data_IF_597668395291
#
_entry.id   IF_597668395291
#
_cell.length_a   1.000
_cell.length_b   1.000
_cell.length_c   1.000
_cell.angle_alpha   90.00
_cell.angle_beta   90.00
_cell.angle_gamma   90.00
#
_symmetry.space_group_name_H-M   'P 1'
#
loop_
_entity.id
_entity.type
_entity.pdbx_description
1 polymer ?
#
# COMPACT_ATOMS: atom_id res chain seq x y z
N UNK A 1 -18.92 11.01 6.35
CA UNK A 1 -18.29 9.91 6.66
C UNK A 1 -17.82 9.59 7.82
N UNK A 2 -18.34 8.11 8.36
CA UNK A 2 -17.94 7.85 9.37
C UNK A 2 -16.87 6.60 9.59
N UNK A 3 -16.02 7.14 10.67
CA UNK A 3 -14.94 7.31 11.07
C UNK A 3 -14.89 5.49 12.15
N UNK A 4 -14.05 4.93 12.57
CA UNK A 4 -13.73 3.59 13.19
C UNK A 4 -12.12 3.50 13.39
N UNK A 5 -11.74 3.58 14.94
CA UNK A 5 -10.38 3.67 14.92
C UNK A 5 -10.06 2.13 15.70
N UNK A 6 -9.11 1.17 14.88
CA UNK A 6 -8.39 0.24 15.93
C UNK A 6 -7.26 1.04 16.63
N UNK A 7 -7.18 0.54 17.97
CA UNK A 7 -5.56 0.72 18.54
C UNK A 7 -5.46 0.07 19.29
N UNK A 8 -4.19 -0.93 18.76
CA UNK A 8 -3.29 -2.29 19.84
C UNK A 8 -3.04 -1.12 20.72
N UNK A 9 -3.03 -2.08 21.87
CA UNK A 9 -2.16 -1.51 23.23
C UNK A 9 -0.34 -2.03 23.44
N UNK A 10 0.60 -1.17 23.92
CA UNK A 10 1.65 -1.32 23.33
C UNK A 10 1.98 -3.28 23.73
N UNK A 11 3.17 -3.63 22.63
CA UNK A 11 3.07 -4.85 22.70
C UNK A 11 4.20 -5.40 23.78
N UNK A 12 3.73 -6.85 24.53
CA UNK A 12 4.56 -7.36 25.35
C UNK A 12 4.45 -8.55 24.00
N UNK A 13 5.78 -9.36 24.26
CA UNK A 13 5.67 -10.12 23.46
C UNK A 13 5.30 -11.17 23.41
N UNK A 14 4.38 -11.67 24.37
CA UNK A 14 3.25 -12.56 24.80
C UNK A 14 2.02 -12.44 24.09
N UNK A 15 1.64 -11.22 23.93
CA UNK A 15 0.16 -11.02 23.14
C UNK A 15 -0.06 -11.15 21.67
N UNK A 16 0.87 -11.20 20.73
CA UNK A 16 0.72 -11.37 19.29
C UNK A 16 -0.39 -12.00 19.11
N UNK A 17 -0.82 -12.84 19.41
CA UNK A 17 -1.89 -14.14 18.94
C UNK A 17 -3.72 -13.26 19.19
N UNK A 18 -3.31 -12.88 20.31
CA UNK A 18 -4.28 -12.22 20.91
C UNK A 18 -4.63 -10.72 19.99
N UNK A 19 -3.51 -10.24 20.19
CA UNK A 19 -3.87 -8.61 19.01
C UNK A 19 -4.38 -9.29 17.24
N UNK A 20 -3.59 -10.09 17.14
CA UNK A 20 -4.11 -11.01 15.61
C UNK A 20 -5.67 -11.23 15.95
N UNK A 21 -6.10 -11.57 16.66
CA UNK A 21 -7.59 -11.98 16.71
C UNK A 21 -8.14 -10.86 17.22
N UNK A 22 -8.47 -9.74 17.96
CA UNK A 22 -9.10 -8.76 17.95
C UNK A 22 -8.70 -8.01 17.01
N UNK A 23 -7.88 -8.00 16.16
CA UNK A 23 -7.76 -7.61 14.74
C UNK A 23 -8.90 -8.14 13.97
N UNK A 24 -8.59 -9.70 13.48
CA UNK A 24 -9.59 -9.82 13.13
C UNK A 24 -11.27 -10.00 13.41
N UNK A 25 -11.15 -10.20 14.05
CA UNK A 25 -12.79 -9.68 14.94
C UNK A 25 -13.23 -8.14 14.50
N UNK A 26 -12.43 -6.95 14.93
CA UNK A 26 -12.71 -5.79 13.97
C UNK A 26 -12.81 -5.97 12.92
N UNK A 27 -12.04 -6.67 11.88
CA UNK A 27 -12.23 -6.39 10.53
C UNK A 27 -13.69 -7.22 9.78
N UNK A 28 -13.85 -8.59 10.95
CA UNK A 28 -15.15 -8.46 10.58
C UNK A 28 -16.30 -8.27 10.66
N UNK A 29 -16.24 -6.81 11.41
CA UNK A 29 -17.19 -5.98 12.59
C UNK A 29 -17.29 -4.37 11.11
N UNK A 30 -16.14 -4.53 10.25
CA UNK A 30 -16.29 -3.58 9.41
C UNK A 30 -17.39 -3.60 8.78
N UNK A 31 -18.12 -2.21 8.15
CA UNK A 31 -19.08 -1.88 6.99
C UNK A 31 -18.94 -1.61 5.84
N UNK A 32 -18.61 -2.83 5.29
CA UNK A 32 -17.86 -2.78 3.72
C UNK A 32 -18.87 -2.16 2.72
N UNK A 33 -18.85 -1.74 1.73
CA UNK A 33 -17.07 -1.57 1.30
C UNK A 33 -17.09 -0.26 2.24
N UNK A 34 -15.05 -0.78 2.51
CA UNK A 34 -14.83 0.20 3.13
C UNK A 34 -13.52 0.63 2.73
N UNK A 35 -12.72 1.71 3.32
CA UNK A 35 -11.00 2.11 3.69
C UNK A 35 -11.01 2.18 4.27
N UNK A 36 -9.36 1.47 4.55
CA UNK A 36 -8.44 1.58 6.02
C UNK A 36 -7.24 2.26 5.53
N UNK A 37 -6.49 2.91 6.81
CA UNK A 37 -5.34 3.40 6.84
C UNK A 37 -4.84 2.77 7.57
N UNK A 38 -3.55 1.98 7.57
CA UNK A 38 -2.87 1.75 8.80
C UNK A 38 -1.46 2.52 8.83
N UNK A 39 -1.33 2.59 9.84
CA UNK A 39 0.02 3.51 10.89
C UNK A 39 1.19 3.33 10.32
N UNK A 40 1.68 2.21 9.72
CA UNK A 40 2.75 1.75 9.01
C UNK A 40 2.66 0.41 7.73
N UNK A 41 3.77 0.03 6.93
CA UNK A 41 3.64 -0.97 6.27
C UNK A 41 3.65 -2.65 6.89
N UNK A 42 4.26 -2.49 7.97
CA UNK A 42 3.95 -3.79 8.93
C UNK A 42 2.69 -4.21 9.30
N UNK A 43 1.95 -2.98 9.60
CA UNK A 43 0.38 -3.35 10.08
C UNK A 43 -0.71 -3.69 8.83
N UNK A 44 -0.41 -2.47 7.69
CA UNK A 44 -0.68 -3.09 6.24
C UNK A 44 -0.68 -4.36 5.45
N UNK A 45 0.15 -4.46 5.89
CA UNK A 45 0.65 -6.54 5.55
C UNK A 45 0.09 -7.26 6.57
N UNK A 46 -0.49 -7.50 7.77
CA UNK A 46 -0.71 -8.06 9.12
C UNK A 46 -2.35 -7.46 8.65
N UNK A 47 -2.89 -6.56 7.92
CA UNK A 47 -3.91 -6.40 7.65
C UNK A 47 -4.77 -7.16 6.09
N UNK A 48 -4.05 -7.21 5.07
CA UNK A 48 -3.69 -7.42 4.18
C UNK A 48 -3.90 -9.25 4.00
N UNK A 49 -3.38 -9.68 5.12
CA UNK A 49 -2.82 -11.24 5.64
C UNK A 49 -4.62 -11.78 5.88
N UNK A 50 -5.02 -11.25 7.14
CA UNK A 50 -6.48 -10.87 7.59
C UNK A 50 -7.25 -10.82 7.01
N UNK A 51 -7.42 -9.92 6.28
CA UNK A 51 -8.42 -9.47 5.36
C UNK A 51 -8.49 -10.83 4.04
N UNK A 52 -7.75 -11.75 3.61
CA UNK A 52 -7.45 -12.98 2.91
C UNK A 52 -8.13 -13.92 3.63
N UNK A 53 -7.62 -14.16 4.54
CA UNK A 53 -7.86 -14.82 5.52
C UNK A 53 -9.57 -15.15 6.14
N UNK A 54 -10.18 -13.75 5.61
CA UNK A 54 -11.61 -13.85 6.17
C UNK A 54 -11.97 -13.78 5.03
N UNK A 55 -11.75 -14.11 3.68
CA UNK A 55 -12.19 -13.91 2.35
C UNK A 55 -12.64 -12.25 1.91
N UNK A 56 -12.46 -11.20 2.72
CA UNK A 56 -12.50 -9.86 2.41
C UNK A 56 -12.14 -9.56 0.79
N UNK A 57 -12.52 -8.93 -0.32
CA UNK A 57 -11.81 -8.60 -1.46
C UNK A 57 -11.37 -7.27 -1.47
N UNK A 58 -9.77 -7.21 -1.01
CA UNK A 58 -8.88 -6.02 -1.61
C UNK A 58 -8.74 -6.22 -2.90
N UNK A 59 -8.74 -4.60 -3.63
CA UNK A 59 -9.26 -3.28 -3.01
C UNK A 59 -10.90 -3.26 -2.74
N UNK A 60 -11.81 -4.32 -3.67
CA UNK A 60 -13.03 -3.97 -3.72
C UNK A 60 -14.10 -3.93 -2.41
N UNK A 61 -13.64 -4.69 -1.86
CA UNK A 61 -14.51 -4.22 0.00
C UNK A 61 -13.94 -3.86 0.82
N UNK A 62 -12.44 -4.19 0.62
CA UNK A 62 -11.71 -3.19 1.51
C UNK A 62 -10.38 -2.46 1.12
N UNK A 63 -10.64 -0.93 0.05
CA UNK A 63 -9.12 -0.78 0.15
C UNK A 63 -8.19 -0.16 1.43
N UNK A 64 -6.88 -0.66 1.15
CA UNK A 64 -5.91 -0.75 2.39
C UNK A 64 -4.84 0.47 1.81
N UNK A 65 -4.38 1.47 2.43
CA UNK A 65 -3.19 2.15 2.41
C UNK A 65 -2.68 2.26 3.68
N UNK A 66 -0.99 2.11 3.52
CA UNK A 66 0.03 2.23 4.93
C UNK A 66 0.74 3.30 4.73
N UNK A 67 1.62 3.62 5.62
CA UNK A 67 2.67 4.59 5.38
C UNK A 67 4.43 4.32 6.05
N UNK A 68 5.05 4.57 4.85
CA UNK A 68 6.83 4.26 5.28
C UNK A 68 7.14 3.93 3.27
N UNK A 69 6.11 3.40 2.92
CA UNK A 69 6.49 2.54 1.83
C UNK A 69 8.14 2.16 1.60
N UNK A 70 8.57 0.98 2.32
CA UNK A 70 9.04 0.05 2.62
C UNK A 70 8.60 -1.16 1.22
N UNK A 71 9.37 -0.69 0.34
CA UNK A 71 9.47 -1.24 -1.21
C UNK A 71 9.62 -2.89 -0.78
N UNK A 72 10.31 -3.28 0.70
CA UNK A 72 10.85 -4.64 0.26
C UNK A 72 9.30 -6.04 1.35
N UNK A 73 8.52 -4.63 1.68
CA UNK A 73 7.27 -5.05 2.27
C UNK A 73 5.58 -4.52 1.19
N UNK A 74 5.74 -4.11 0.91
CA UNK A 74 4.70 -3.49 0.05
C UNK A 74 4.75 -4.29 -1.16
N UNK A 75 5.78 -4.33 -2.19
CA UNK A 75 5.68 -5.52 -3.10
C UNK A 75 5.85 -6.79 -2.93
N UNK A 76 5.87 -7.20 -1.68
CA UNK A 76 6.09 -8.44 -1.49
C UNK A 76 4.56 -9.44 -0.57
N UNK A 77 3.37 -8.07 -0.52
CA UNK A 77 2.14 -8.58 -0.12
C UNK A 77 1.39 -8.89 -1.70
N UNK A 78 0.44 -8.84 -0.82
CA UNK A 78 -1.06 -9.95 -2.05
C UNK A 78 -2.51 -8.97 -1.31
N UNK A 79 -3.10 -8.49 -1.87
CA UNK A 79 -2.19 -7.37 -3.33
C UNK A 79 -1.10 -6.86 -2.77
N UNK A 80 -0.52 -6.29 -3.76
CA UNK A 80 0.81 -4.99 -3.30
C UNK A 80 -0.01 -3.64 -2.82
N UNK A 81 1.04 -3.48 -1.66
CA UNK A 81 0.32 -2.35 -0.63
C UNK A 81 0.64 -0.89 -0.79
N UNK A 82 -0.14 -0.29 -1.43
CA UNK A 82 -0.19 1.02 -1.45
C UNK A 82 0.28 1.57 -0.12
N UNK A 83 1.20 2.44 -0.45
CA UNK A 83 1.57 3.25 0.83
C UNK A 83 2.20 4.67 0.71
N UNK A 84 1.82 5.67 1.84
CA UNK A 84 2.76 7.13 1.75
C UNK A 84 4.01 7.00 2.17
N UNK A 85 4.66 7.38 1.16
CA UNK A 85 6.39 8.10 0.97
C UNK A 85 6.47 8.84 2.29
N UNK A 86 6.94 8.45 2.80
CA UNK A 86 7.54 9.83 3.85
C UNK A 86 9.18 10.63 3.29
N UNK A 87 9.09 12.04 3.55
CA UNK A 87 10.45 12.40 3.10
C UNK A 87 11.69 12.15 4.05
N UNK A 88 11.96 10.63 4.33
CA UNK A 88 13.11 10.33 5.36
C UNK A 88 14.34 10.95 5.09
N UNK A 89 14.62 11.56 4.14
CA UNK A 89 15.95 12.11 3.67
C UNK A 89 15.92 13.78 4.20
N UNK A 90 14.84 14.45 4.44
CA UNK A 90 14.93 15.68 4.81
C UNK A 90 14.52 15.61 6.19
N UNK A 91 13.93 14.52 7.00
CA UNK A 91 13.95 14.23 8.04
C UNK A 91 14.86 14.09 8.62
N UNK A 92 15.84 13.39 8.04
CA UNK A 92 16.99 13.49 8.84
C UNK A 92 18.07 14.20 8.55
N UNK A 93 18.20 15.22 7.74
CA UNK A 93 18.79 16.44 7.62
C UNK A 93 18.44 17.47 8.77
N UNK A 94 16.65 17.72 8.86
CA UNK A 94 16.36 18.26 10.04
C UNK A 94 16.54 17.67 11.66
N UNK A 95 17.01 16.57 11.67
CA UNK A 95 17.17 15.86 12.96
C UNK A 95 18.65 16.64 13.11
N UNK A 96 19.98 15.97 12.07
CA UNK A 96 20.97 16.75 12.12
C UNK A 96 21.18 17.98 12.88
N UNK A 97 20.43 18.80 11.79
CA UNK A 97 20.49 19.97 12.47
C UNK A 97 19.84 20.49 13.74
N UNK A 98 19.05 19.93 13.77
CA UNK A 98 18.55 20.40 15.50
C UNK A 98 19.58 19.57 16.82
N UNK A 99 19.78 18.44 16.24
CA UNK A 99 21.22 17.86 16.95
C UNK A 99 22.22 18.66 17.06
N UNK A 100 22.87 19.40 16.08
CA UNK A 100 23.78 20.14 15.92
C UNK A 100 23.55 21.54 16.79
N UNK A 101 22.48 22.21 16.78
CA UNK A 101 21.46 23.66 17.26
C UNK A 101 22.00 23.14 18.69
N UNK A 102 21.52 21.67 19.01
CA UNK A 102 21.95 21.65 20.63
C UNK A 102 22.59 21.67 21.46
N UNK A 103 24.10 20.89 20.42
CA UNK A 103 24.85 20.66 21.20
C UNK A 103 25.97 22.15 21.09
N UNK A 104 25.57 22.85 20.15
CA UNK A 104 26.26 24.47 19.88
C UNK A 104 25.84 25.48 20.96
N UNK A 105 24.34 25.08 21.41
CA UNK A 105 23.77 26.07 21.93
C UNK A 105 22.77 25.44 23.31
N UNK A 106 23.64 24.17 24.61
CA UNK A 106 22.75 23.65 24.95
C UNK A 106 21.61 23.92 25.83
N UNK A 107 22.05 25.43 25.82
CA UNK A 107 20.29 26.04 27.10
C UNK A 107 19.15 26.85 25.75
N UNK A 108 19.61 26.83 24.64
CA UNK A 108 18.54 27.49 23.95
C UNK A 108 17.19 26.23 23.51
N UNK A 109 16.32 26.63 23.67
CA UNK A 109 15.24 25.98 23.31
C UNK A 109 14.72 25.71 22.25
N UNK A 110 14.81 24.32 21.58
CA UNK A 110 14.46 24.53 19.95
C UNK A 110 13.20 24.28 20.09
N UNK A 111 12.54 24.72 18.88
CA UNK A 111 11.41 24.48 18.18
C UNK A 111 10.90 23.05 17.50
N UNK A 112 10.17 22.91 17.74
CA UNK A 112 9.63 21.12 16.82
C UNK A 112 9.58 21.60 15.70
N UNK A 113 9.98 20.33 14.88
CA UNK A 113 10.24 20.87 13.26
C UNK A 113 9.34 19.80 12.80
N UNK A 114 8.26 20.20 11.74
CA UNK A 114 7.71 19.39 11.11
C UNK A 114 8.03 19.11 9.76
N UNK A 115 7.79 17.91 8.78
CA UNK A 115 7.80 17.30 8.05
C UNK A 115 6.72 16.66 7.07
N UNK A 116 6.68 16.42 5.75
CA UNK A 116 5.43 16.15 5.42
C UNK A 116 5.64 14.67 4.44
N UNK A 117 4.92 13.92 3.98
CA UNK A 117 5.00 12.96 2.47
C UNK A 117 5.62 13.81 1.54
N UNK A 118 6.00 12.95 0.96
CA UNK A 118 6.51 13.16 -0.33
C UNK A 118 5.59 13.01 -1.38
N UNK A 119 4.59 11.33 -1.47
CA UNK A 119 3.35 11.80 -1.81
C UNK A 119 2.79 9.77 -1.47
N UNK A 120 1.34 9.33 -2.00
CA UNK A 120 0.80 8.16 -1.97
C UNK A 120 1.38 7.59 -3.57
N UNK A 121 2.29 6.68 -3.08
CA UNK A 121 2.85 5.17 -4.00
C UNK A 121 1.18 4.63 -3.92
N UNK A 122 0.85 4.47 -5.19
CA UNK A 122 -0.72 3.45 -5.38
C UNK A 122 -0.17 1.81 -5.72
N UNK A 123 -0.69 1.39 -4.82
CA UNK A 123 -0.55 -0.16 -5.83
C UNK A 123 -1.68 -0.84 -5.47
N UNK A 124 -1.93 -2.41 -5.87
CA UNK A 124 -3.09 -2.99 -5.95
C UNK A 124 -4.10 -3.04 -5.07
N UNK A 125 -3.49 -3.08 -3.72
CA UNK A 125 -4.63 -2.43 -2.37
C UNK A 125 -5.31 -1.86 -2.33
N UNK A 126 -5.10 -0.30 -2.89
CA UNK A 126 -5.96 0.68 -2.87
C UNK A 126 -6.63 1.46 -4.14
N UNK A 127 -5.57 0.32 -5.88
CA UNK A 127 -6.19 0.73 -6.82
C UNK A 127 -7.64 -0.08 -7.28
N UNK A 128 -8.62 0.34 -7.11
CA UNK A 128 -9.73 0.04 -7.41
C UNK A 128 -9.38 0.28 -9.13
N UNK A 129 -9.36 -0.81 -9.87
CA UNK A 129 -9.40 -1.38 -11.45
C UNK A 129 -11.43 -1.44 -11.62
N UNK A 130 -12.40 -1.22 -11.74
CA UNK A 130 -13.50 -1.21 -12.29
C UNK A 130 -13.45 -2.20 -13.58
N UNK A 131 -12.81 -3.25 -13.46
CA UNK A 131 -12.55 -3.84 -14.73
C UNK A 131 -13.51 -5.43 -14.38
N UNK A 132 -14.16 -5.52 -15.23
CA UNK A 132 -14.95 -6.50 -14.95
C UNK A 132 -14.54 -8.30 -15.68
N UNK A 133 -13.31 -7.73 -16.28
CA UNK A 133 -12.34 -8.92 -16.70
C UNK A 133 -11.16 -9.17 -16.16
N UNK A 134 -11.50 -10.50 -15.63
CA UNK A 134 -10.54 -10.95 -14.31
C UNK A 134 -9.07 -11.38 -15.27
N UNK A 135 -9.55 -11.42 -16.50
CA UNK A 135 -7.49 -11.33 -17.53
C UNK A 135 -7.25 -9.91 -17.42
N UNK A 136 -7.90 -8.98 -17.20
CA UNK A 136 -7.38 -8.06 -17.20
C UNK A 136 -6.40 -7.68 -16.11
N UNK A 137 -7.14 -7.89 -14.78
CA UNK A 137 -6.60 -7.64 -13.83
C UNK A 137 -5.26 -8.21 -13.59
N UNK A 138 -5.35 -9.68 -13.83
CA UNK A 138 -4.05 -10.73 -13.76
C UNK A 138 -2.95 -10.01 -14.83
N UNK A 139 -3.22 -9.80 -15.72
CA UNK A 139 -2.38 -9.37 -16.80
C UNK A 139 -1.80 -7.58 -16.09
N UNK A 140 -2.22 -7.01 -15.29
CA UNK A 140 -2.10 -5.75 -14.78
C UNK A 140 -0.95 -6.36 -13.78
N UNK A 141 -1.36 -7.08 -12.99
CA UNK A 141 -0.40 -7.77 -11.86
C UNK A 141 1.20 -8.46 -12.26
N UNK A 142 0.45 -9.01 -13.52
CA UNK A 142 2.12 -10.06 -14.46
C UNK A 142 2.78 -8.95 -14.68
N UNK A 143 2.18 -7.71 -15.66
CA UNK A 143 2.80 -6.85 -15.98
C UNK A 143 3.85 -6.07 -14.27
N UNK A 144 3.10 -5.98 -13.62
CA UNK A 144 3.67 -5.54 -12.40
C UNK A 144 5.01 -6.47 -11.96
N UNK A 145 4.55 -7.25 -12.13
CA UNK A 145 5.72 -8.85 -11.26
C UNK A 145 6.97 -8.51 -12.03
N UNK A 146 6.67 -8.46 -13.48
CA UNK A 146 7.95 -8.68 -14.71
C UNK A 146 8.27 -7.55 -15.41
N UNK A 147 7.43 -6.15 -15.10
CA UNK A 147 8.36 -4.99 -15.87
C UNK A 147 9.39 -5.18 -15.68
N UNK A 148 10.41 -5.54 -14.42
CA UNK A 148 11.73 -5.20 -15.00
C UNK A 148 12.54 -6.60 -15.34
N UNK A 149 11.98 -7.27 -16.14
CA UNK A 149 11.81 -8.36 -16.64
C UNK A 149 12.13 -8.50 -18.20
N UNK A 150 12.12 -7.02 -18.75
CA UNK A 150 11.94 -6.47 -20.24
C UNK A 150 10.79 -7.32 -21.22
N UNK A 151 9.79 -7.70 -20.53
CA UNK A 151 8.45 -8.34 -21.35
C UNK A 151 8.20 -7.38 -22.06
N UNK A 152 7.36 -7.51 -23.06
CA UNK A 152 6.65 -7.01 -24.13
C UNK A 152 5.33 -6.98 -23.90
N UNK A 153 4.49 -6.46 -24.76
CA UNK A 153 3.36 -6.19 -24.31
C UNK A 153 2.82 -7.34 -25.74
N UNK A 154 3.15 -7.94 -26.42
CA UNK A 154 2.94 -9.44 -27.13
C UNK A 154 2.98 -10.35 -25.80
N UNK A 155 4.42 -10.75 -24.91
CA UNK A 155 4.21 -11.80 -23.91
C UNK A 155 2.91 -11.91 -23.03
N UNK A 156 2.56 -10.44 -22.50
CA UNK A 156 1.37 -10.19 -21.80
C UNK A 156 0.20 -10.44 -22.60
N UNK A 157 -0.03 -10.18 -24.02
CA UNK A 157 -1.20 -10.65 -24.35
C UNK A 157 -1.18 -12.36 -24.88
N UNK A 158 0.10 -12.55 -25.49
CA UNK A 158 -0.15 -13.97 -25.33
C UNK A 158 -0.18 -15.19 -23.74
N UNK A 159 0.11 -14.73 -22.87
CA UNK A 159 0.18 -15.01 -21.58
C UNK A 159 -1.25 -15.33 -21.09
N UNK A 160 -1.96 -14.40 -21.22
CA UNK A 160 -3.94 -14.24 -20.56
C UNK A 160 -4.74 -14.57 -22.11
N UNK A 161 -3.89 -15.27 -23.15
CA UNK A 161 -5.32 -15.54 -24.30
C UNK A 161 -5.91 -14.15 -25.03
N UNK A 162 -5.19 -13.47 -25.28
CA UNK A 162 -6.45 -11.91 -25.30
C UNK A 162 -5.63 -11.67 -26.60
N UNK A 163 -6.33 -10.77 -27.41
CA UNK A 163 -5.31 -9.76 -28.10
C UNK A 163 -4.85 -8.38 -27.80
N UNK A 164 -3.73 -7.84 -28.30
CA UNK A 164 -2.92 -6.54 -27.93
C UNK A 164 -3.60 -5.45 -27.59
N UNK A 165 -4.73 -5.44 -29.04
CA UNK A 165 -6.03 -4.55 -28.63
C UNK A 165 -6.72 -4.52 -28.03
N UNK A 166 -6.82 -6.04 -27.44
CA UNK A 166 -8.32 -5.60 -26.59
C UNK A 166 -7.39 -5.05 -25.05
N UNK A 167 -6.27 -5.84 -25.01
CA UNK A 167 -5.73 -5.34 -23.25
C UNK A 167 -5.55 -3.49 -23.88
N UNK A 168 -4.93 -3.12 -24.72
CA UNK A 168 -4.63 -2.00 -25.31
C UNK A 168 -5.70 -0.92 -24.78
N UNK A 169 -7.39 -1.66 -25.04
CA UNK A 169 -8.38 -0.66 -25.04
C UNK A 169 -8.99 -0.97 -23.51
N UNK A 170 -9.30 -1.79 -23.02
CA UNK A 170 -9.67 -2.00 -21.73
C UNK A 170 -8.67 -1.42 -20.82
N UNK A 171 -7.11 -1.67 -20.81
CA UNK A 171 -6.48 -0.63 -19.98
C UNK A 171 -6.16 0.65 -20.17
N UNK A 172 -6.73 1.08 -21.41
CA UNK A 172 -6.53 2.73 -22.04
C UNK A 172 -7.93 3.32 -20.79
N UNK A 173 -8.93 2.18 -21.20
CA UNK A 173 -10.46 2.97 -20.53
C UNK A 173 -10.46 2.79 -19.18
N UNK A 174 -9.46 2.33 -18.55
CA UNK A 174 -9.72 1.66 -16.88
C UNK A 174 -8.61 2.23 -16.23
N UNK A 175 -7.26 2.82 -16.53
CA UNK A 175 -6.24 2.90 -15.90
C UNK A 175 -5.63 4.74 -17.15
N UNK A 176 -6.42 4.96 -18.34
CA UNK A 176 -5.96 5.91 -19.03
C UNK A 176 -4.69 5.91 -19.42
N UNK A 177 -4.20 4.73 -19.47
CA UNK A 177 -2.73 4.50 -19.89
C UNK A 177 -3.06 3.24 -21.03
N UNK A 178 -1.86 2.80 -21.58
CA UNK A 178 -1.65 2.04 -21.97
C UNK A 178 -0.83 1.22 -22.31
N UNK A 179 -0.73 -0.31 -22.48
CA UNK A 179 0.31 -1.57 -22.13
C UNK A 179 1.88 -1.00 -21.90
N UNK A 180 2.19 -0.27 -22.98
CA UNK A 180 3.35 0.66 -22.91
C UNK A 180 3.86 1.83 -22.04
N UNK A 181 2.50 2.24 -20.87
CA UNK A 181 2.97 3.14 -20.16
C UNK A 181 2.56 2.78 -18.55
N UNK A 182 2.50 1.38 -18.86
CA UNK A 182 2.08 0.64 -17.08
C UNK A 182 3.49 0.03 -17.19
#
# INVERSE_FOLDING_TARGET
LRLSTFSCPPHSDSDEQSYLDALREWLSNLPLPCALFAVNDLIGRKVLSMAKNAGIDVPRELAVVAVDDDVKICEHTVPTLSSVRQDMRLAGTLAAKLLDERLTHPRRRLESVRFGPVGLVRRASSSHVDCCDRRVLAALEYIRVHAVEGITSADVAAQFDCSRRFLDRVLARETRRTLLQE
#
